data_IF_048558460961
#
_entry.id   IF_048558460961
#
_cell.length_a   1.000
_cell.length_b   1.000
_cell.length_c   1.000
_cell.angle_alpha   90.00
_cell.angle_beta   90.00
_cell.angle_gamma   90.00
#
_symmetry.space_group_name_H-M   'P 1'
#
loop_
_entity.id
_entity.type
_entity.pdbx_description
1 polymer ?
#
# COMPACT_ATOMS: atom_id res chain seq x y z
N UNK A 1 -4.58 -1.63 29.30
CA UNK A 1 -3.94 -2.66 28.31
C UNK A 1 -3.49 -3.81 29.16
N UNK A 2 -3.12 -5.23 29.05
CA UNK A 2 -2.57 -6.32 29.76
C UNK A 2 -1.72 -7.08 28.76
N UNK A 3 -0.78 -7.81 29.24
CA UNK A 3 0.29 -8.25 28.52
C UNK A 3 0.67 -9.26 29.39
N UNK A 4 0.44 -10.86 28.85
CA UNK A 4 1.62 -11.80 29.45
C UNK A 4 2.95 -11.81 28.74
N UNK A 5 4.09 -12.08 29.45
CA UNK A 5 4.92 -12.31 28.93
C UNK A 5 6.22 -13.00 29.48
N UNK A 6 6.35 -14.69 28.84
CA UNK A 6 7.33 -15.76 29.97
C UNK A 6 6.68 -15.75 31.33
N UNK A 7 5.27 -15.76 31.11
CA UNK A 7 4.47 -16.44 32.50
C UNK A 7 4.32 -14.95 33.37
N UNK A 8 5.00 -13.28 32.95
CA UNK A 8 4.67 -12.46 34.01
C UNK A 8 3.79 -11.37 33.36
N UNK A 9 3.28 -11.07 34.21
CA UNK A 9 1.76 -9.93 33.76
C UNK A 9 2.14 -8.73 33.91
N UNK A 10 2.09 -7.80 32.54
CA UNK A 10 2.64 -6.57 32.50
C UNK A 10 1.35 -5.83 32.65
N UNK A 11 0.63 -4.50 32.85
CA UNK A 11 -0.01 -3.56 32.91
C UNK A 11 0.85 -2.38 32.18
N UNK A 12 -0.04 -2.05 30.98
CA UNK A 12 0.28 -0.76 30.13
C UNK A 12 -0.40 0.03 30.11
N UNK A 13 -0.07 1.14 30.69
CA UNK A 13 -0.36 2.70 31.08
C UNK A 13 0.17 3.64 29.83
N UNK A 14 -0.89 4.31 29.01
CA UNK A 14 -0.92 5.47 28.26
C UNK A 14 -0.36 6.40 28.98
N UNK A 15 1.15 6.92 29.00
CA UNK A 15 1.58 8.16 29.46
C UNK A 15 1.19 9.38 29.26
N UNK A 16 0.06 10.49 30.11
CA UNK A 16 -0.16 11.68 29.53
C UNK A 16 0.77 12.50 28.80
N UNK A 17 0.32 13.39 27.60
CA UNK A 17 1.15 13.82 27.34
C UNK A 17 2.97 13.83 26.45
N UNK A 18 2.38 12.45 26.78
CA UNK A 18 3.68 11.13 25.84
C UNK A 18 3.69 11.32 24.81
N UNK A 19 4.09 11.47 23.64
CA UNK A 19 4.07 11.12 22.34
C UNK A 19 5.29 10.17 21.64
N UNK A 20 4.81 9.33 20.96
CA UNK A 20 6.00 9.02 19.63
C UNK A 20 6.08 9.64 18.35
N UNK A 21 6.32 10.37 17.89
CA UNK A 21 6.18 11.36 16.66
C UNK A 21 7.32 10.86 15.82
N UNK A 22 6.53 10.29 14.58
CA UNK A 22 6.99 9.77 13.31
C UNK A 22 6.78 10.60 12.02
N UNK A 23 8.12 11.13 11.74
CA UNK A 23 8.18 11.41 10.44
C UNK A 23 8.81 10.15 9.61
N UNK A 24 8.07 10.66 8.29
CA UNK A 24 8.62 10.22 7.00
C UNK A 24 8.56 11.23 5.83
N UNK A 25 9.70 11.09 4.93
CA UNK A 25 9.98 12.39 4.11
C UNK A 25 10.56 11.56 3.03
N UNK A 26 10.19 11.74 0.99
CA UNK A 26 10.61 11.34 0.35
C UNK A 26 9.73 12.18 -0.75
N UNK A 27 10.42 12.48 -1.91
CA UNK A 27 10.21 12.78 -2.82
C UNK A 27 8.97 14.39 -2.72
N UNK A 28 9.58 15.17 -2.31
CA UNK A 28 8.67 16.42 -1.71
C UNK A 28 7.13 15.66 -1.36
N UNK A 29 6.93 14.24 -0.26
CA UNK A 29 5.56 13.98 0.31
C UNK A 29 6.28 13.80 1.81
N UNK A 30 5.48 14.26 2.92
CA UNK A 30 5.78 14.26 3.70
C UNK A 30 4.86 13.49 4.78
N UNK A 31 4.77 12.58 5.65
CA UNK A 31 3.98 11.99 6.91
C UNK A 31 4.45 11.61 8.06
N UNK A 32 3.75 12.79 9.06
CA UNK A 32 4.13 13.11 10.08
C UNK A 32 2.61 11.79 10.88
N UNK A 33 2.93 11.27 11.76
CA UNK A 33 2.16 10.13 12.78
C UNK A 33 2.76 10.48 14.22
N UNK A 34 1.89 11.03 15.02
CA UNK A 34 1.94 10.88 16.51
C UNK A 34 1.36 9.92 17.20
N UNK A 35 1.50 9.15 18.10
CA UNK A 35 0.80 7.99 19.01
C UNK A 35 1.56 8.43 20.22
N UNK A 36 0.76 8.03 21.66
CA UNK A 36 0.63 8.27 22.88
C UNK A 36 1.29 7.60 23.30
N UNK A 37 2.21 7.42 23.71
CA UNK A 37 3.32 6.78 24.47
C UNK A 37 2.42 5.56 25.60
N UNK A 38 2.78 4.33 25.36
CA UNK A 38 2.57 3.43 26.40
C UNK A 38 3.68 2.75 27.37
N UNK A 39 3.67 3.41 28.36
CA UNK A 39 4.48 2.55 29.37
C UNK A 39 4.35 1.30 30.01
N UNK A 40 4.74 0.23 30.46
CA UNK A 40 4.58 -1.36 30.40
C UNK A 40 5.06 -1.84 32.32
N UNK A 41 4.57 -1.56 32.75
CA UNK A 41 4.78 -2.13 34.47
C UNK A 41 4.63 -3.40 34.81
N UNK A 42 5.86 -4.18 35.03
CA UNK A 42 5.41 -5.61 35.98
C UNK A 42 4.52 -5.55 36.65
N UNK A 43 3.72 -6.67 37.07
CA UNK A 43 2.88 -6.66 38.08
C UNK A 43 3.15 -7.63 38.52
N UNK A 44 3.36 -8.69 38.71
CA UNK A 44 4.27 -9.75 38.91
C UNK A 44 3.90 -11.16 38.31
N UNK A 45 3.52 -12.23 38.88
CA UNK A 45 3.38 -13.47 37.69
C UNK A 45 1.61 -13.45 37.23
N UNK A 46 1.55 -13.79 36.32
CA UNK A 46 0.56 -13.85 35.20
C UNK A 46 -0.96 -14.82 36.73
N UNK A 47 -1.88 -14.35 37.03
CA UNK A 47 -2.73 -15.16 37.46
C UNK A 47 -2.59 -16.94 36.87
N UNK A 48 -2.48 -17.50 37.42
CA UNK A 48 -2.61 -19.04 37.30
C UNK A 48 -4.37 -19.25 37.24
N UNK A 49 -4.85 -18.71 36.17
CA UNK A 49 -6.14 -19.34 36.25
C UNK A 49 -6.57 -20.73 36.16
N UNK A 50 -5.55 -21.65 35.74
CA UNK A 50 -5.56 -23.27 35.36
C UNK A 50 -6.72 -24.02 36.12
N UNK A 51 -6.90 -23.53 37.44
CA UNK A 51 -7.84 -24.03 38.25
C UNK A 51 -9.44 -24.10 38.28
N UNK A 52 -9.22 -23.42 37.09
CA UNK A 52 -10.78 -22.89 37.26
C UNK A 52 -11.42 -22.99 35.37
N UNK A 53 -10.69 -23.80 35.12
CA UNK A 53 -10.90 -24.82 33.84
C UNK A 53 -10.69 -26.08 33.61
N UNK A 54 -11.97 -27.30 33.03
CA UNK A 54 -11.51 -28.43 33.04
C UNK A 54 -10.28 -27.98 31.56
N UNK A 55 -10.02 -29.16 31.47
CA UNK A 55 -8.94 -29.56 29.87
C UNK A 55 -9.48 -29.29 28.56
N UNK A 56 -11.05 -29.80 28.69
CA UNK A 56 -11.91 -29.15 27.44
C UNK A 56 -11.69 -27.80 27.29
N UNK A 57 -12.39 -27.21 28.70
CA UNK A 57 -12.71 -25.21 28.55
C UNK A 57 -11.23 -25.28 28.38
N UNK A 58 -10.58 -25.71 28.74
CA UNK A 58 -8.54 -24.69 28.39
C UNK A 58 -8.26 -24.95 27.16
N UNK A 59 -8.64 -25.65 26.42
CA UNK A 59 -8.01 -26.00 24.85
C UNK A 59 -9.39 -25.06 24.21
N UNK A 60 -10.40 -24.85 24.45
CA UNK A 60 -11.51 -24.32 23.68
C UNK A 60 -11.21 -22.25 23.71
N UNK A 61 -10.45 -22.44 24.91
CA UNK A 61 -10.25 -20.57 25.81
C UNK A 61 -8.60 -20.44 25.01
N UNK A 62 -8.33 -21.59 24.44
CA UNK A 62 -6.88 -21.69 23.88
C UNK A 62 -6.82 -21.50 22.68
N UNK A 63 -7.99 -22.05 21.59
CA UNK A 63 -8.13 -21.86 20.41
C UNK A 63 -8.76 -20.46 20.12
N UNK A 64 -9.85 -19.88 20.78
CA UNK A 64 -10.32 -19.00 21.13
C UNK A 64 -9.48 -17.24 20.91
N UNK A 65 -8.51 -17.51 21.98
CA UNK A 65 -7.17 -16.66 22.25
C UNK A 65 -6.33 -16.74 21.16
N UNK A 66 -5.96 -17.52 20.49
CA UNK A 66 -4.74 -17.77 19.16
C UNK A 66 -5.72 -17.46 18.31
N UNK A 67 -7.06 -17.65 17.76
CA UNK A 67 -8.10 -17.67 16.57
C UNK A 67 -7.93 -15.64 16.88
N UNK A 68 -8.13 -15.32 18.11
CA UNK A 68 -8.19 -13.51 18.17
C UNK A 68 -6.75 -12.67 18.01
N UNK A 69 -5.67 -13.71 18.57
CA UNK A 69 -4.16 -13.23 18.48
C UNK A 69 -4.00 -13.00 16.58
N UNK A 70 -4.53 -14.19 16.12
CA UNK A 70 -3.94 -14.90 14.78
C UNK A 70 -4.83 -13.19 13.80
N UNK A 71 -6.16 -13.07 13.71
CA UNK A 71 -7.17 -11.99 13.87
C UNK A 71 -6.71 -10.75 13.86
N UNK A 72 -5.86 -10.28 14.99
CA UNK A 72 -5.33 -9.02 15.86
C UNK A 72 -4.15 -8.58 14.81
N UNK A 73 -3.29 -9.95 14.45
CA UNK A 73 -2.10 -9.79 13.96
C UNK A 73 -1.89 -9.60 12.33
N UNK A 74 -3.28 -10.41 11.83
CA UNK A 74 -3.33 -9.94 10.26
C UNK A 74 -3.72 -8.60 9.78
N UNK A 75 -4.91 -8.10 11.20
CA UNK A 75 -4.99 -6.70 10.44
C UNK A 75 -4.41 -5.78 11.12
N UNK A 76 -3.15 -6.08 11.66
CA UNK A 76 -1.86 -5.27 11.61
C UNK A 76 -0.85 -5.27 10.48
N UNK A 77 -0.65 -7.03 9.94
CA UNK A 77 0.48 -6.83 9.26
C UNK A 77 -0.42 -6.01 8.05
N UNK A 78 -2.05 -6.17 7.58
CA UNK A 78 -2.22 -5.91 6.30
C UNK A 78 -1.86 -3.91 6.33
N UNK A 79 -2.51 -3.38 7.91
CA UNK A 79 -1.95 -1.81 7.81
C UNK A 79 -0.58 -1.34 7.46
N UNK A 80 0.44 -2.29 8.19
CA UNK A 80 1.81 -2.29 7.62
C UNK A 80 2.13 -2.30 6.18
N UNK A 81 1.54 -3.29 5.70
CA UNK A 81 2.19 -3.46 4.09
C UNK A 81 0.74 -2.19 3.29
N UNK A 82 -0.29 -2.07 3.77
CA UNK A 82 -0.74 -0.93 3.17
C UNK A 82 0.16 0.65 3.29
N UNK A 83 0.80 0.74 4.45
CA UNK A 83 1.73 1.72 4.43
C UNK A 83 2.90 1.41 3.39
N UNK A 84 3.51 0.47 3.72
CA UNK A 84 4.65 0.13 2.97
C UNK A 84 4.54 0.22 1.52
N UNK A 85 3.75 -0.21 0.94
CA UNK A 85 3.02 0.02 -0.62
C UNK A 85 2.89 1.31 -0.67
N UNK A 86 2.42 2.37 -0.07
CA UNK A 86 1.86 3.56 -0.30
C UNK A 86 3.41 4.62 -0.22
N UNK A 87 4.02 4.06 1.08
CA UNK A 87 5.75 4.85 0.87
C UNK A 87 6.51 4.25 -0.39
N UNK A 88 6.39 3.22 -0.91
CA UNK A 88 6.99 2.13 -2.30
C UNK A 88 6.49 3.12 -3.23
N UNK A 89 5.32 3.51 -3.52
CA UNK A 89 4.53 4.26 -4.68
C UNK A 89 5.64 5.88 -4.91
N UNK A 90 5.42 6.24 -3.56
CA UNK A 90 5.90 7.77 -3.43
C UNK A 90 7.50 7.77 -3.57
N UNK A 91 7.79 6.59 -3.13
CA UNK A 91 9.58 6.56 -2.90
C UNK A 91 9.99 6.93 -4.31
N UNK A 92 9.33 5.71 -4.96
CA UNK A 92 9.55 5.43 -6.91
C UNK A 92 8.66 6.34 -7.69
N UNK A 93 7.68 7.18 -6.99
CA UNK A 93 7.90 8.37 -7.82
C UNK A 93 6.47 7.65 -9.48
N UNK A 94 5.95 6.77 -8.64
CA UNK A 94 4.84 5.85 -9.75
C UNK A 94 3.42 6.92 -9.50
N UNK A 95 3.66 7.16 -10.91
CA UNK A 95 2.47 8.45 -11.59
C UNK A 95 1.53 8.47 -12.04
N UNK A 96 1.09 6.81 -12.50
CA UNK A 96 0.19 6.55 -13.28
C UNK A 96 -0.12 5.28 -13.02
N UNK A 97 -1.49 5.17 -13.29
CA UNK A 97 -2.31 3.59 -12.81
C UNK A 97 -2.96 2.78 -14.12
N UNK A 98 -2.48 1.57 -14.17
CA UNK A 98 -2.51 0.78 -14.81
C UNK A 98 -3.61 -0.25 -14.22
N UNK A 99 -4.57 -0.09 -14.95
CA UNK A 99 -5.58 -1.53 -14.59
C UNK A 99 -6.03 -2.72 -15.31
N UNK A 100 -5.58 -3.94 -15.40
CA UNK A 100 -5.69 -4.79 -15.99
C UNK A 100 -6.72 -5.76 -15.69
N UNK A 101 -7.72 -5.80 -16.75
CA UNK A 101 -8.79 -6.10 -16.84
C UNK A 101 -9.03 -7.64 -17.86
N UNK A 102 -9.69 -8.92 -17.04
CA UNK A 102 -10.08 -9.85 -17.77
C UNK A 102 -11.78 -9.53 -18.76
N UNK A 103 -11.55 -10.30 -19.81
CA UNK A 103 -12.96 -9.93 -20.34
C UNK A 103 -14.74 -11.31 -19.71
N UNK A 104 -13.57 -12.53 -20.15
CA UNK A 104 -14.32 -13.97 -19.50
C UNK A 104 -13.59 -13.73 -17.61
N UNK A 105 -14.92 -14.19 -17.50
CA UNK A 105 -14.81 -14.63 -15.68
C UNK A 105 -13.27 -15.47 -15.05
N UNK A 106 -12.44 -14.78 -14.97
CA UNK A 106 -11.02 -15.33 -14.38
C UNK A 106 -11.30 -15.45 -13.20
N UNK A 107 -11.88 -16.44 -12.65
CA UNK A 107 -11.07 -16.63 -11.22
C UNK A 107 -10.39 -17.11 -10.59
N UNK A 108 -9.57 -17.82 -11.16
CA UNK A 108 -7.76 -18.47 -10.31
C UNK A 108 -7.22 -17.40 -10.20
N UNK A 109 -6.53 -16.87 -9.44
CA UNK A 109 -5.90 -16.20 -8.50
C UNK A 109 -4.12 -16.04 -9.10
N UNK A 110 -3.97 -17.74 -9.50
CA UNK A 110 -2.88 -18.04 -9.23
C UNK A 110 -2.42 -17.69 -10.76
N UNK A 111 -3.88 -17.75 -11.88
CA UNK A 111 -3.52 -17.30 -13.61
C UNK A 111 -3.22 -15.72 -13.66
N UNK A 112 -4.09 -15.21 -12.80
CA UNK A 112 -4.21 -13.76 -12.43
C UNK A 112 -2.47 -13.49 -12.25
N UNK A 113 -2.44 -13.77 -11.57
CA UNK A 113 -0.85 -13.40 -11.00
C UNK A 113 0.12 -13.99 -11.66
N UNK A 114 0.01 -14.50 -12.58
CA UNK A 114 1.17 -15.65 -13.05
C UNK A 114 1.07 -14.49 -14.86
N UNK A 115 -0.43 -13.69 -15.35
CA UNK A 115 -0.22 -13.59 -16.61
C UNK A 115 -0.18 -11.49 -16.47
N UNK A 116 0.05 -10.79 -14.65
CA UNK A 116 0.07 -9.79 -14.70
C UNK A 116 1.50 -9.78 -14.65
N UNK A 117 2.70 -10.94 -13.75
CA UNK A 117 4.00 -10.90 -13.60
C UNK A 117 4.45 -10.66 -15.29
N UNK A 118 3.85 -11.40 -16.18
CA UNK A 118 4.31 -11.46 -17.86
C UNK A 118 4.01 -10.38 -18.23
N UNK A 119 2.97 -10.04 -17.93
CA UNK A 119 2.72 -8.74 -18.52
C UNK A 119 4.15 -7.26 -17.79
N UNK A 120 3.86 -7.18 -16.53
CA UNK A 120 5.00 -6.39 -15.98
C UNK A 120 6.34 -6.16 -16.68
N UNK A 121 6.71 -7.84 -17.40
CA UNK A 121 8.01 -7.85 -17.04
C UNK A 121 8.20 -7.71 -19.01
N UNK A 122 7.12 -8.11 -20.30
CA UNK A 122 6.99 -7.43 -21.06
C UNK A 122 7.21 -5.57 -21.17
N UNK A 123 6.72 -5.17 -20.45
CA UNK A 123 6.70 -3.81 -19.97
C UNK A 123 7.65 -3.32 -19.93
N UNK A 124 8.42 -3.90 -18.91
CA UNK A 124 10.04 -3.75 -18.55
C UNK A 124 10.93 -3.82 -19.66
N UNK A 125 10.75 -4.61 -20.61
CA UNK A 125 11.69 -5.03 -21.77
C UNK A 125 11.84 -4.35 -22.63
N UNK A 126 10.40 -3.21 -22.86
CA UNK A 126 10.06 -2.18 -24.22
C UNK A 126 9.99 -1.08 -23.17
N UNK A 127 10.25 -0.92 -22.03
CA UNK A 127 9.94 0.91 -21.76
C UNK A 127 11.39 0.71 -20.40
N UNK A 128 12.92 0.84 -21.27
CA UNK A 128 13.80 1.65 -19.60
C UNK A 128 13.27 1.92 -18.98
N UNK A 129 13.34 1.79 -17.75
CA UNK A 129 13.45 2.35 -16.18
C UNK A 129 11.93 2.05 -15.84
N UNK A 130 11.44 1.28 -16.76
CA UNK A 130 9.82 0.56 -15.91
C UNK A 130 9.52 0.12 -14.77
N UNK A 131 8.63 0.48 -13.69
CA UNK A 131 8.58 0.06 -12.45
C UNK A 131 7.07 0.14 -12.02
N UNK A 132 6.80 -0.92 -11.29
CA UNK A 132 5.18 -0.85 -10.83
C UNK A 132 5.14 -1.81 -9.45
N UNK A 133 3.96 -1.16 -8.80
CA UNK A 133 3.70 -1.71 -7.42
C UNK A 133 2.04 -2.03 -7.86
N UNK A 134 1.89 -3.56 -7.58
CA UNK A 134 0.21 -3.81 -7.94
C UNK A 134 -0.21 -4.96 -6.62
N UNK A 135 -1.98 -4.33 -6.71
CA UNK A 135 -2.76 -4.95 -5.77
C UNK A 135 -3.69 -5.87 -6.90
N UNK A 136 -3.84 -6.92 -5.89
CA UNK A 136 -5.22 -7.82 -6.79
C UNK A 136 -6.72 -7.62 -6.54
N UNK A 137 -7.58 -7.78 -7.23
CA UNK A 137 -8.92 -7.43 -6.41
C UNK A 137 -9.80 -8.20 -7.51
N UNK A 138 -10.69 -9.59 -6.67
CA UNK A 138 -11.69 -9.66 -7.69
C UNK A 138 -13.04 -8.88 -7.97
N UNK A 139 -13.66 -8.55 -8.76
CA UNK A 139 -14.60 -7.30 -9.08
C UNK A 139 -15.82 -8.09 -8.28
N UNK A 140 -17.19 -7.92 -8.49
CA UNK A 140 -18.30 -8.42 -8.54
C UNK A 140 -18.24 -9.21 -8.63
N UNK A 141 -18.34 -9.81 -10.34
CA UNK A 141 -18.22 -10.99 -11.39
C UNK A 141 -17.55 -12.11 -10.38
N UNK A 142 -16.21 -11.89 -9.59
CA UNK A 142 -15.34 -12.57 -9.24
C UNK A 142 -14.18 -12.65 -10.26
N UNK A 143 -14.13 -11.95 -11.93
CA UNK A 143 -13.41 -12.10 -12.38
C UNK A 143 -12.26 -11.55 -11.73
N UNK A 144 -10.81 -11.42 -11.70
CA UNK A 144 -9.63 -10.44 -10.96
C UNK A 144 -9.37 -9.32 -11.63
N UNK A 145 -9.01 -8.48 -10.93
CA UNK A 145 -8.66 -7.38 -11.63
C UNK A 145 -7.28 -6.84 -10.75
N UNK A 146 -5.95 -6.41 -11.78
CA UNK A 146 -4.71 -5.87 -11.52
C UNK A 146 -5.05 -4.65 -11.32
N UNK A 147 -4.59 -3.70 -10.12
CA UNK A 147 -4.78 -2.57 -10.01
C UNK A 147 -3.22 -2.35 -10.08
N UNK A 148 -2.26 -1.21 -10.61
CA UNK A 148 -1.42 -1.05 -10.35
C UNK A 148 -0.79 0.43 -10.41
N UNK A 149 0.05 0.87 -9.96
CA UNK A 149 0.84 2.08 -9.89
C UNK A 149 2.15 1.98 -10.72
N UNK A 150 2.50 2.29 -11.97
CA UNK A 150 3.62 2.55 -12.65
C UNK A 150 4.23 3.51 -12.99
N UNK A 151 5.16 4.27 -13.45
CA UNK A 151 5.82 5.30 -13.91
C UNK A 151 4.94 5.67 -14.78
N UNK A 152 4.84 7.06 -15.10
CA UNK A 152 4.16 7.55 -16.10
C UNK A 152 4.74 6.88 -18.11
N UNK A 153 3.92 6.42 -18.52
CA UNK A 153 3.97 5.55 -19.66
C UNK A 153 4.99 6.73 -20.74
N UNK A 154 5.95 6.57 -21.53
CA UNK A 154 6.20 7.56 -22.72
C UNK A 154 5.40 8.12 -23.58
N UNK A 155 4.90 9.21 -24.33
CA UNK A 155 4.21 9.42 -25.31
C UNK A 155 4.20 8.19 -26.24
N UNK A 156 5.49 7.73 -26.88
CA UNK A 156 5.72 6.60 -27.62
C UNK A 156 6.03 5.62 -27.35
N UNK A 157 6.52 4.37 -27.44
CA UNK A 157 7.39 3.28 -27.54
C UNK A 157 7.72 2.91 -28.55
N UNK A 158 8.54 2.67 -28.59
CA UNK A 158 9.38 1.90 -29.83
C UNK A 158 9.20 0.10 -29.70
N UNK A 159 8.43 -0.08 -30.56
CA UNK A 159 7.77 -1.77 -30.10
C UNK A 159 8.99 -2.43 -31.90
N UNK A 160 9.79 -3.49 -31.49
CA UNK A 160 9.93 -4.76 -32.74
C UNK A 160 9.57 -5.27 -32.96
N UNK A 161 8.95 -5.51 -34.16
CA UNK A 161 8.45 -6.52 -34.42
C UNK A 161 9.30 -7.73 -35.72
N UNK A 162 9.01 -8.82 -35.79
CA UNK A 162 10.07 -9.62 -36.64
C UNK A 162 8.63 -9.53 -37.89
N UNK A 163 8.75 -9.24 -39.36
CA UNK A 163 8.15 -9.55 -40.23
C UNK A 163 8.13 -10.51 -41.11
N UNK A 164 7.08 -10.96 -41.80
CA UNK A 164 6.85 -12.17 -42.43
C UNK A 164 8.18 -12.50 -43.57
N UNK A 165 8.79 -11.35 -43.98
CA UNK A 165 10.24 -10.96 -44.50
C UNK A 165 11.23 -11.44 -43.71
N UNK A 166 11.55 -12.17 -42.31
CA UNK A 166 12.22 -12.44 -42.00
C UNK A 166 12.76 -11.22 -40.74
N UNK A 167 12.81 -9.79 -41.64
CA UNK A 167 13.35 -8.37 -41.30
C UNK A 167 12.64 -8.15 -40.05
N UNK A 168 13.06 -7.35 -39.05
CA UNK A 168 13.27 -6.60 -38.04
C UNK A 168 12.48 -5.14 -38.22
N UNK A 169 11.47 -4.65 -38.23
CA UNK A 169 10.65 -3.64 -38.17
C UNK A 169 10.51 -2.75 -36.99
N UNK A 170 10.52 -1.71 -36.65
CA UNK A 170 10.45 -0.80 -35.29
C UNK A 170 8.88 0.17 -35.72
N UNK A 171 8.39 -0.02 -35.05
CA UNK A 171 7.01 0.53 -35.02
C UNK A 171 7.19 1.68 -34.02
N UNK A 172 6.46 2.85 -33.93
CA UNK A 172 6.04 4.12 -33.08
C UNK A 172 4.74 3.69 -32.67
N UNK A 173 4.54 3.19 -31.22
CA UNK A 173 3.16 3.17 -30.67
C UNK A 173 3.06 3.89 -29.76
N UNK A 174 1.46 4.56 -29.59
CA UNK A 174 1.37 5.49 -28.37
C UNK A 174 1.31 4.61 -27.16
N UNK A 175 1.68 5.19 -26.28
CA UNK A 175 2.53 4.77 -24.93
C UNK A 175 0.73 4.08 -24.36
N UNK A 176 0.14 4.85 -24.21
CA UNK A 176 -1.21 4.45 -23.32
C UNK A 176 -1.63 3.13 -24.19
N UNK A 177 -1.60 2.63 -25.74
CA UNK A 177 -1.76 1.13 -26.61
C UNK A 177 -0.78 0.30 -26.11
N UNK A 178 -0.03 0.43 -25.82
CA UNK A 178 1.30 -0.66 -25.60
C UNK A 178 1.02 -1.26 -24.56
N UNK A 179 0.37 -1.02 -22.93
CA UNK A 179 -0.57 -1.53 -22.18
C UNK A 179 -0.99 -2.83 -22.46
N UNK A 180 -2.18 -2.37 -23.11
CA UNK A 180 -3.10 -3.07 -23.92
C UNK A 180 -3.04 -4.10 -25.08
N UNK A 181 -1.67 -3.88 -26.29
CA UNK A 181 -1.08 -4.91 -26.65
C UNK A 181 -0.21 -5.93 -26.09
N UNK A 182 0.40 -5.53 -25.07
CA UNK A 182 1.04 -6.38 -24.62
C UNK A 182 0.21 -7.06 -23.52
N UNK A 183 -1.05 -6.91 -22.78
CA UNK A 183 -2.18 -7.83 -22.32
C UNK A 183 -2.26 -8.69 -23.08
N UNK A 184 -3.42 -8.08 -24.69
CA UNK A 184 -3.74 -9.03 -25.46
C UNK A 184 -2.82 -10.22 -26.16
N UNK A 185 -1.38 -10.28 -26.14
CA UNK A 185 -0.66 -10.79 -26.31
C UNK A 185 -0.23 -12.28 -25.10
N UNK A 186 -0.76 -11.47 -24.20
CA UNK A 186 -0.95 -12.92 -22.81
C UNK A 186 -2.14 -13.32 -22.21
N UNK A 187 -3.18 -12.81 -22.34
CA UNK A 187 -4.87 -13.34 -22.08
C UNK A 187 -4.93 -13.69 -23.31
N UNK A 188 -5.36 -13.29 -24.56
CA UNK A 188 -5.86 -13.74 -25.70
C UNK A 188 -6.21 -12.25 -26.66
N UNK A 189 -6.72 -12.35 -27.87
CA UNK A 189 -6.61 -10.76 -28.88
C UNK A 189 -7.51 -10.09 -28.57
N UNK A 190 -9.18 -10.98 -28.10
CA UNK A 190 -10.44 -9.95 -27.78
C UNK A 190 -10.65 -10.68 -26.16
N UNK A 191 -9.44 -10.91 -25.44
CA UNK A 191 -9.55 -11.24 -23.62
C UNK A 191 -9.08 -10.08 -23.10
N UNK A 192 -9.74 -9.02 -22.19
CA UNK A 192 -9.17 -8.23 -21.72
C UNK A 192 -8.87 -6.51 -22.13
N UNK A 193 -8.45 -6.11 -20.99
CA UNK A 193 -7.84 -4.43 -21.58
C UNK A 193 -6.65 -4.28 -20.06
N UNK A 194 -6.20 -3.26 -20.69
CA UNK A 194 -5.34 -2.28 -20.11
C UNK A 194 -5.74 -0.93 -19.57
N UNK A 195 -5.91 0.00 -18.92
CA UNK A 195 -6.60 0.94 -18.96
C UNK A 195 -5.33 1.97 -17.93
N UNK A 196 -4.91 2.75 -19.07
CA UNK A 196 -3.98 3.91 -18.54
C UNK A 196 -4.15 5.01 -18.21
N UNK A 197 -3.92 5.68 -16.73
CA UNK A 197 -4.52 7.05 -16.26
C UNK A 197 -5.59 7.09 -16.07
N UNK A 198 -6.81 5.72 -15.54
CA UNK A 198 -7.97 5.36 -14.99
C UNK A 198 -8.69 5.92 -16.32
N UNK A 199 -10.39 6.18 -15.61
CA UNK A 199 -11.18 5.78 -16.58
C UNK A 199 -12.09 7.13 -16.71
N UNK A 200 -12.29 7.81 -17.49
CA UNK A 200 -13.40 9.31 -17.75
C UNK A 200 -12.66 10.12 -18.91
N UNK A 201 -13.42 10.70 -19.67
CA UNK A 201 -12.90 12.32 -20.23
C UNK A 201 -11.61 13.26 -18.99
N UNK A 202 -10.75 13.30 -19.63
CA UNK A 202 -9.97 14.37 -18.56
C UNK A 202 -8.58 13.40 -17.82
N UNK A 203 -9.17 12.15 -17.44
CA UNK A 203 -7.78 11.28 -16.92
C UNK A 203 -6.26 11.12 -17.99
N UNK A 204 -6.64 11.49 -18.33
CA UNK A 204 -5.40 11.32 -19.23
C UNK A 204 -4.30 12.76 -19.77
N UNK A 205 -5.37 13.91 -19.10
CA UNK A 205 -4.46 15.12 -18.78
C UNK A 205 -3.88 15.55 -17.44
N UNK A 206 -4.76 14.84 -16.53
CA UNK A 206 -4.72 14.79 -15.07
C UNK A 206 -3.13 14.37 -14.59
N UNK A 207 -2.27 15.18 -14.13
CA UNK A 207 -1.31 14.67 -13.26
C UNK A 207 -2.01 14.02 -11.77
N UNK A 208 -2.18 13.25 -11.46
CA UNK A 208 -2.64 12.48 -10.17
C UNK A 208 -1.65 12.83 -9.41
N UNK A 209 -1.88 13.02 -8.31
CA UNK A 209 -0.92 13.59 -7.18
C UNK A 209 -0.38 11.95 -6.90
N UNK A 210 0.96 11.80 -6.38
CA UNK A 210 1.35 10.61 -6.55
C UNK A 210 0.94 9.88 -4.79
N UNK A 211 0.26 10.90 -4.00
CA UNK A 211 -0.34 10.59 -2.76
C UNK A 211 -1.48 10.01 -3.08
N UNK A 212 -2.40 10.56 -4.18
CA UNK A 212 -3.97 9.75 -4.09
C UNK A 212 -3.52 8.80 -4.82
N UNK A 213 -2.60 8.77 -6.12
CA UNK A 213 -1.95 7.23 -6.70
C UNK A 213 -1.78 6.08 -5.73
N UNK A 214 -0.89 6.39 -4.71
CA UNK A 214 0.01 5.65 -3.73
C UNK A 214 -1.58 5.50 -2.43
N UNK A 215 -2.73 5.90 -2.10
CA UNK A 215 -3.56 5.99 -1.74
C UNK A 215 -4.75 5.00 -2.24
N UNK A 216 -4.82 5.36 -3.35
CA UNK A 216 -5.81 4.28 -4.19
C UNK A 216 -5.49 2.78 -4.84
N UNK A 217 -4.07 2.96 -5.30
CA UNK A 217 -3.15 1.03 -5.14
C UNK A 217 -3.24 0.83 -3.65
N UNK A 218 -2.57 1.27 -2.68
CA UNK A 218 -2.88 1.02 -1.56
C UNK A 218 -4.23 0.47 -0.69
N UNK A 219 -5.19 0.84 -1.55
CA UNK A 219 -6.88 0.49 -0.80
C UNK A 219 -6.74 -1.22 -1.18
N UNK A 220 -6.71 -1.30 -2.51
CA UNK A 220 -6.95 -2.70 -2.89
C UNK A 220 -6.06 -3.90 -2.53
N UNK A 221 -4.92 -3.37 -1.92
CA UNK A 221 -3.67 -4.21 -1.28
C UNK A 221 -5.00 -4.79 -0.02
N UNK A 222 -5.65 -4.11 1.07
CA UNK A 222 -5.80 -4.13 1.79
C UNK A 222 -7.06 -4.45 2.12
N UNK A 223 -7.78 -4.92 0.46
CA UNK A 223 -9.56 -5.24 0.35
C UNK A 223 -9.39 -6.77 0.77
N UNK A 224 -8.48 -7.49 0.45
CA UNK A 224 -8.37 -8.86 0.47
C UNK A 224 -7.15 -9.29 1.06
N UNK A 225 -6.72 -8.40 2.32
CA UNK A 225 -5.92 -9.18 3.32
C UNK A 225 -6.42 -10.72 3.95
N UNK A 226 -7.52 -10.86 4.08
CA UNK A 226 -8.46 -12.05 4.60
C UNK A 226 -8.01 -13.29 3.75
N UNK A 227 -7.77 -13.10 2.41
CA UNK A 227 -7.69 -13.97 1.44
C UNK A 227 -6.13 -14.64 1.02
N UNK A 228 -5.35 -13.82 1.60
CA UNK A 228 -3.86 -13.76 1.61
C UNK A 228 -3.61 -14.83 2.43
N UNK A 229 -2.94 -16.01 2.58
CA UNK A 229 -2.10 -16.88 3.61
C UNK A 229 -0.97 -16.08 4.51
N UNK A 230 -0.94 -16.18 5.53
CA UNK A 230 -0.25 -15.86 6.39
C UNK A 230 1.39 -15.88 5.62
N UNK A 231 2.22 -15.54 5.92
CA UNK A 231 3.46 -15.33 5.16
C UNK A 231 3.66 -14.88 3.79
N UNK A 232 2.60 -14.83 3.31
CA UNK A 232 2.69 -14.37 1.66
C UNK A 232 2.37 -12.62 1.77
N UNK A 233 3.64 -12.65 0.68
CA UNK A 233 2.92 -10.83 -0.07
C UNK A 233 1.99 -10.92 -0.60
N UNK A 234 1.52 -9.85 0.09
CA UNK A 234 0.04 -8.87 -0.31
C UNK A 234 -0.06 -8.20 -1.74
N UNK A 235 1.27 -7.84 -2.20
CA UNK A 235 0.89 -6.77 -3.06
C UNK A 235 2.36 -7.30 -4.08
N UNK A 236 2.42 -7.15 -5.15
CA UNK A 236 3.39 -7.95 -6.44
C UNK A 236 4.51 -5.81 -6.61
N UNK A 237 5.49 -6.06 -6.43
CA UNK A 237 6.23 -4.67 -6.94
C UNK A 237 7.64 -4.90 -7.81
N UNK A 238 7.88 -4.22 -8.26
CA UNK A 238 9.58 -4.16 -8.78
C UNK A 238 10.88 -4.26 -7.67
N UNK A 239 11.41 -4.98 -8.02
CA UNK A 239 13.15 -5.07 -6.58
C UNK A 239 13.59 -3.61 -6.87
N UNK A 240 14.77 -3.69 -6.08
CA UNK A 240 15.85 -2.90 -6.40
C UNK A 240 15.83 -1.44 -5.72
N UNK A 241 14.76 -0.94 -4.90
CA UNK A 241 14.28 0.44 -4.35
C UNK A 241 14.46 0.40 -2.92
N UNK A 242 15.31 1.35 -2.18
CA UNK A 242 14.97 1.37 -0.95
C UNK A 242 14.06 2.82 -0.61
N UNK A 243 13.09 2.40 0.28
CA UNK A 243 11.98 3.02 0.99
C UNK A 243 12.91 3.49 2.27
N UNK A 244 12.86 5.31 2.10
CA UNK A 244 13.47 5.84 3.23
C UNK A 244 12.60 5.15 4.74
N UNK A 245 13.41 5.34 6.34
CA UNK A 245 12.65 4.90 7.15
C UNK A 245 12.61 6.35 8.09
N UNK A 246 11.76 6.03 8.72
CA UNK A 246 11.01 6.99 9.54
C UNK A 246 12.16 7.07 10.33
N UNK A 247 12.04 8.75 10.76
CA UNK A 247 12.51 9.57 11.91
C UNK A 247 11.59 9.29 13.14
N UNK A 248 11.82 9.32 14.18
CA UNK A 248 10.76 8.80 15.43
C UNK A 248 11.51 9.83 16.29
N UNK A 249 11.15 10.29 17.27
CA UNK A 249 11.26 11.17 18.34
C UNK A 249 10.34 11.55 19.14
N UNK A 250 10.44 11.18 20.31
CA UNK A 250 9.50 11.21 21.34
C UNK A 250 9.71 12.78 22.18
N UNK A 251 7.92 12.90 22.44
CA UNK A 251 8.08 14.36 22.59
C UNK A 251 7.26 13.89 24.12
N UNK A 252 7.98 14.88 25.54
CA UNK A 252 7.29 14.51 26.75
C UNK A 252 6.60 15.88 27.42
N UNK A 253 5.52 15.45 27.86
CA UNK A 253 4.84 17.07 28.51
C UNK A 253 4.19 18.16 27.39
N UNK A 254 3.81 17.53 26.51
CA UNK A 254 3.33 18.27 25.06
C UNK A 254 1.76 17.25 25.77
N UNK A 255 0.75 18.41 25.47
CA UNK A 255 -0.45 18.49 25.45
C UNK A 255 -0.85 18.03 23.83
N UNK A 256 -1.87 17.47 23.82
CA UNK A 256 -2.43 17.28 22.24
C UNK A 256 -2.76 18.22 21.26
N UNK A 257 -2.92 19.79 22.00
CA UNK A 257 -2.83 20.50 21.38
C UNK A 257 -1.85 21.47 20.80
N UNK A 258 -0.69 21.12 22.00
CA UNK A 258 0.62 21.47 21.71
C UNK A 258 1.49 20.94 20.29
N UNK A 259 1.16 19.15 20.30
CA UNK A 259 1.51 18.43 19.34
C UNK A 259 1.29 18.93 18.27
N UNK A 260 0.07 19.09 17.85
CA UNK A 260 -0.85 19.39 17.20
C UNK A 260 -0.26 20.33 16.41
N UNK A 261 -0.09 21.59 17.06
CA UNK A 261 0.66 22.71 17.31
C UNK A 261 2.25 22.59 16.34
N UNK A 262 2.84 21.87 16.87
CA UNK A 262 4.46 21.58 16.50
C UNK A 262 3.94 20.73 15.67
N UNK A 263 3.29 19.56 14.95
CA UNK A 263 3.09 18.85 13.95
C UNK A 263 2.59 19.21 12.99
N UNK A 264 1.94 20.31 12.80
CA UNK A 264 0.77 20.61 11.60
C UNK A 264 1.79 22.31 11.31
N UNK A 265 2.27 21.92 10.25
CA UNK A 265 2.99 22.58 9.07
C UNK A 265 2.49 22.72 7.56
N UNK A 266 3.56 23.12 6.78
CA UNK A 266 2.99 23.03 5.42
C UNK A 266 4.03 24.43 4.89
N UNK A 267 4.85 23.69 4.56
CA UNK A 267 5.68 24.50 3.65
C UNK A 267 5.29 25.15 2.18
N UNK A 268 5.93 26.70 2.25
CA UNK A 268 5.65 27.19 0.67
C UNK A 268 5.84 26.35 -0.71
N UNK A 269 4.58 26.34 -1.32
CA UNK A 269 4.75 25.34 -2.55
C UNK A 269 4.18 24.14 -1.82
N UNK A 270 4.14 23.75 -0.54
CA UNK A 270 3.08 21.96 -0.20
C UNK A 270 1.79 22.46 -0.44
N UNK A 271 0.98 21.80 -0.54
CA UNK A 271 -0.12 21.37 -0.17
C UNK A 271 -0.62 20.23 0.92
N UNK A 272 -1.51 20.19 1.78
CA UNK A 272 -1.95 19.63 2.93
C UNK A 272 -2.82 18.24 1.92
N UNK A 273 -2.65 16.91 1.91
CA UNK A 273 -2.94 16.00 0.91
C UNK A 273 -4.19 15.49 2.36
N UNK A 274 -3.82 15.11 3.24
CA UNK A 274 -4.38 15.01 4.47
C UNK A 274 -4.43 15.06 6.13
N UNK A 275 -5.11 15.11 6.72
CA UNK A 275 -5.07 15.47 8.30
C UNK A 275 -6.19 14.71 9.48
N UNK A 276 -5.53 14.51 10.62
CA UNK A 276 -6.58 13.77 10.88
C UNK A 276 -6.20 13.71 12.46
N UNK A 277 -7.35 13.44 13.42
CA UNK A 277 -7.05 13.37 14.88
C UNK A 277 -8.00 12.06 15.41
N UNK A 278 -7.29 11.06 15.71
CA UNK A 278 -7.62 10.05 16.17
C UNK A 278 -8.99 10.07 17.02
N UNK A 279 -9.97 8.87 16.90
CA UNK A 279 -11.31 8.92 17.79
C UNK A 279 -10.99 9.70 19.13
N UNK A 280 -10.39 8.94 20.00
CA UNK A 280 -10.36 9.23 21.15
C UNK A 280 -9.28 10.40 21.23
N UNK A 281 -9.02 11.09 20.81
CA UNK A 281 -8.45 12.13 20.96
C UNK A 281 -7.07 12.23 21.21
N UNK A 282 -6.01 11.18 20.85
CA UNK A 282 -5.08 10.80 21.19
C UNK A 282 -4.12 10.86 20.78
N UNK A 283 -4.19 10.92 19.74
CA UNK A 283 -3.04 10.72 17.92
C UNK A 283 -3.65 11.70 16.77
N UNK A 284 -2.47 11.75 16.17
CA UNK A 284 -2.59 12.59 15.40
C UNK A 284 -2.02 12.26 13.72
N UNK A 285 -2.55 12.63 12.44
CA UNK A 285 -1.69 12.42 11.63
C UNK A 285 -1.84 13.72 10.56
N UNK A 286 -0.45 13.47 9.59
CA UNK A 286 -0.55 14.61 9.03
C UNK A 286 0.01 14.04 7.64
N UNK A 287 -0.19 14.54 6.24
CA UNK A 287 0.47 14.32 4.64
C UNK A 287 0.45 15.33 3.98
N UNK A 288 1.42 15.91 3.48
CA UNK A 288 1.55 16.91 2.40
C UNK A 288 2.31 16.37 1.60
N UNK A 289 1.96 17.42 0.51
CA UNK A 289 3.33 16.86 -0.64
C UNK A 289 3.36 18.35 -1.16
N UNK A 290 4.27 18.37 -2.24
CA UNK A 290 4.86 19.54 -2.81
C UNK A 290 4.09 19.47 -4.27
N UNK A 291 3.44 20.89 -4.10
CA UNK A 291 2.54 21.54 -5.61
C UNK A 291 3.05 20.94 -7.00
N UNK A 292 2.11 20.50 -7.70
CA UNK A 292 3.04 19.97 -8.78
C UNK A 292 3.64 21.24 -9.65
N UNK A 293 4.29 21.43 -10.48
CA UNK A 293 5.24 22.31 -10.91
C UNK A 293 4.15 22.95 -12.15
N UNK A 294 3.59 24.17 -11.84
CA UNK A 294 2.61 24.85 -13.02
C UNK A 294 1.57 24.73 -11.99
N UNK A 295 1.04 24.96 -10.87
CA UNK A 295 -0.21 24.88 -10.19
C UNK A 295 -0.45 26.31 -9.18
N UNK A 296 0.36 27.27 -9.46
CA UNK A 296 0.37 28.37 -8.67
C UNK A 296 -0.60 29.04 -10.16
N UNK A 297 -1.86 29.16 -9.52
CA UNK A 297 -2.60 30.51 -10.25
C UNK A 297 -3.06 31.31 -8.81
#
# INVERSE_FOLDING_TARGET
MERIVDGIAYKGKTLPDCFDVRVWECNGHREISARPVVEWTEVGPAPDWSHLADDAKRAEWAEADEAERKEKNALRAARRAKTMCRRFIKANGFSELATLTYRENQTDERRAKEDARRWFRRMGDLIPGFGYCAGYEPQKRGAWHVHAAIHRLPDHVDVKKRMPNGEWKTFKVKGWQVGTMVWRAIVGKDNGMCFIGGKGPGAKKARNSLAKMAAYVAKYITKHYEMVPEGKQRYSHSQGVAVPVSVVERLVRMSLRDLITMCFWCEDGERVVDHRIGRFKDSYYLCTEAEPPGAAC
#
